data_IF_023357229818
#
_entry.id   IF_023357229818
#
_cell.length_a   1.000
_cell.length_b   1.000
_cell.length_c   1.000
_cell.angle_alpha   90.00
_cell.angle_beta   90.00
_cell.angle_gamma   90.00
#
_symmetry.space_group_name_H-M   'P 1'
#
loop_
_entity.id
_entity.type
_entity.pdbx_description
1 polymer ?
#
# COMPACT_ATOMS: atom_id res chain seq x y z
N UNK A 1 -35.01 -12.97 -10.67
CA UNK A 1 -34.32 -13.12 -12.03
C UNK A 1 -33.17 -12.87 -10.99
N UNK A 2 -32.17 -13.52 -10.98
CA UNK A 2 -30.12 -13.25 -10.63
C UNK A 2 -29.82 -12.56 -11.52
N UNK A 3 -29.30 -10.87 -11.56
CA UNK A 3 -28.76 -10.02 -12.15
C UNK A 3 -27.08 -10.32 -12.13
N UNK A 4 -26.79 -9.72 -13.09
CA UNK A 4 -25.52 -10.17 -13.39
C UNK A 4 -24.25 -9.69 -12.40
N UNK A 5 -25.09 -8.23 -11.89
CA UNK A 5 -24.16 -7.13 -10.92
C UNK A 5 -24.67 -7.91 -9.81
N UNK A 6 -25.61 -8.93 -8.96
CA UNK A 6 -25.16 -9.53 -7.73
C UNK A 6 -24.74 -10.72 -8.16
N UNK A 7 -24.33 -11.42 -9.24
CA UNK A 7 -23.69 -12.43 -9.49
C UNK A 7 -21.67 -11.63 -9.26
N UNK A 8 -21.62 -10.60 -9.99
CA UNK A 8 -20.46 -9.66 -9.58
C UNK A 8 -19.89 -9.27 -8.15
N UNK A 9 -20.96 -8.58 -7.73
CA UNK A 9 -20.70 -8.26 -6.31
C UNK A 9 -20.39 -9.80 -5.49
N UNK A 10 -21.46 -10.37 -5.32
CA UNK A 10 -21.30 -12.01 -4.93
C UNK A 10 -19.82 -12.46 -5.13
N UNK A 11 -18.85 -12.48 -6.07
CA UNK A 11 -17.66 -13.16 -6.38
C UNK A 11 -16.90 -11.94 -5.99
N UNK A 12 -16.69 -10.90 -6.08
CA UNK A 12 -15.66 -9.97 -5.48
C UNK A 12 -15.86 -10.02 -3.97
N UNK A 13 -17.36 -10.12 -3.32
CA UNK A 13 -17.04 -10.27 -1.77
C UNK A 13 -16.53 -11.45 -1.55
N UNK A 14 -16.68 -12.70 -2.21
CA UNK A 14 -15.88 -13.74 -1.93
C UNK A 14 -14.58 -13.65 -2.40
N UNK A 15 -13.81 -13.27 -2.99
CA UNK A 15 -12.49 -12.92 -3.53
C UNK A 15 -11.53 -12.36 -2.25
N UNK A 16 -12.79 -10.49 -1.95
CA UNK A 16 -11.70 -10.29 -0.91
C UNK A 16 -12.08 -10.68 0.35
N UNK A 17 -12.54 -12.02 1.09
CA UNK A 17 -12.66 -13.10 2.41
C UNK A 17 -11.57 -13.50 1.87
N UNK A 18 -11.58 -14.78 0.49
CA UNK A 18 -10.38 -15.37 0.13
C UNK A 18 -9.26 -14.76 0.31
N UNK A 19 -8.48 -13.44 -0.37
CA UNK A 19 -7.28 -12.68 -0.15
C UNK A 19 -7.17 -12.06 1.65
N UNK A 20 -7.85 -11.36 1.84
CA UNK A 20 -7.92 -11.33 3.18
C UNK A 20 -7.58 -12.39 3.98
N UNK A 21 -8.28 -13.75 4.27
CA UNK A 21 -8.15 -14.83 4.78
C UNK A 21 -6.66 -14.97 4.71
N UNK A 22 -6.12 -15.45 3.20
CA UNK A 22 -4.85 -15.70 3.06
C UNK A 22 -3.68 -14.65 3.84
N UNK A 23 -3.70 -12.84 3.26
CA UNK A 23 -2.77 -12.03 3.89
C UNK A 23 -3.10 -12.82 5.48
N UNK A 24 -4.32 -12.72 6.59
CA UNK A 24 -4.08 -12.83 7.87
C UNK A 24 -3.20 -14.21 7.95
N UNK A 25 -3.06 -14.87 7.39
CA UNK A 25 -3.12 -16.60 7.30
C UNK A 25 -1.25 -16.25 7.32
N UNK A 26 -0.62 -15.18 6.53
CA UNK A 26 0.31 -15.31 6.75
C UNK A 26 1.25 -13.88 7.29
N UNK A 27 0.55 -13.80 8.65
CA UNK A 27 0.81 -12.57 9.60
C UNK A 27 2.67 -12.05 9.64
N UNK A 28 3.35 -13.44 9.48
CA UNK A 28 4.91 -13.56 9.96
C UNK A 28 5.58 -13.08 8.63
N UNK A 29 5.25 -13.44 7.56
CA UNK A 29 5.67 -12.41 6.31
C UNK A 29 5.19 -11.33 6.15
N UNK A 30 3.94 -10.73 6.56
CA UNK A 30 3.43 -9.13 6.60
C UNK A 30 4.59 -8.48 7.51
N UNK A 31 4.86 -8.89 8.71
CA UNK A 31 6.10 -8.30 9.38
C UNK A 31 7.41 -8.31 8.80
N UNK A 32 7.60 -9.26 7.98
CA UNK A 32 8.58 -8.79 7.22
C UNK A 32 8.94 -7.85 6.26
N UNK A 33 7.66 -8.30 5.40
CA UNK A 33 7.56 -7.35 4.31
C UNK A 33 7.50 -5.48 4.91
N UNK A 34 6.80 -5.44 6.07
CA UNK A 34 6.68 -4.07 6.60
C UNK A 34 8.03 -3.95 7.19
N UNK A 35 8.58 -4.27 7.26
CA UNK A 35 9.90 -4.10 7.93
C UNK A 35 10.96 -3.61 7.10
N UNK A 36 11.01 -4.51 5.73
CA UNK A 36 11.47 -4.20 4.37
C UNK A 36 11.34 -3.06 3.88
N UNK A 37 9.73 -2.83 3.76
CA UNK A 37 9.41 -2.12 3.33
C UNK A 37 9.51 -0.02 3.55
N UNK A 38 9.25 -0.51 4.83
CA UNK A 38 9.54 0.73 5.74
C UNK A 38 11.45 1.13 5.51
N UNK A 39 12.15 0.07 5.52
CA UNK A 39 13.11 0.36 5.31
C UNK A 39 13.73 0.81 3.95
N UNK A 40 12.76 0.44 2.86
CA UNK A 40 13.12 1.11 1.38
C UNK A 40 12.58 2.26 1.35
N UNK A 41 11.27 2.94 1.96
CA UNK A 41 10.58 3.96 1.77
C UNK A 41 11.72 5.10 2.62
N UNK A 42 12.86 4.70 3.75
CA UNK A 42 13.13 5.85 4.75
C UNK A 42 14.47 5.73 3.80
N UNK A 43 14.99 5.01 3.08
CA UNK A 43 16.28 4.74 2.24
C UNK A 43 16.11 5.84 0.85
N UNK A 44 14.76 5.95 0.46
CA UNK A 44 14.42 6.26 -0.28
C UNK A 44 13.92 7.69 -0.37
N UNK A 45 13.49 8.15 1.39
CA UNK A 45 13.20 9.79 1.75
C UNK A 45 15.11 10.06 2.44
N UNK A 46 15.50 9.39 2.54
CA UNK A 46 16.84 9.49 2.83
C UNK A 46 17.80 10.11 1.51
N UNK A 47 17.71 9.57 0.46
CA UNK A 47 18.10 9.78 -1.10
C UNK A 47 17.36 10.97 -1.46
N UNK A 48 16.43 12.36 -0.78
CA UNK A 48 15.67 12.96 -1.13
C UNK A 48 14.94 12.94 -2.47
N UNK A 49 14.45 11.98 -2.24
CA UNK A 49 13.36 11.58 -3.37
C UNK A 49 11.84 11.72 -2.89
N UNK A 50 11.82 12.54 -2.49
CA UNK A 50 10.21 14.03 -1.94
C UNK A 50 9.64 12.47 -1.51
N UNK A 51 9.38 11.15 -1.03
CA UNK A 51 8.52 10.35 -0.73
C UNK A 51 8.16 10.37 1.09
N UNK A 52 7.11 10.65 1.09
CA UNK A 52 6.12 10.74 2.29
C UNK A 52 5.99 9.61 3.02
N UNK A 53 7.03 9.48 4.26
CA UNK A 53 6.43 8.47 4.78
C UNK A 53 5.11 8.93 6.11
N UNK A 54 4.18 8.22 5.59
CA UNK A 54 2.70 8.62 6.25
C UNK A 54 2.46 6.68 6.76
N UNK A 55 1.69 6.91 7.51
CA UNK A 55 0.78 5.65 7.79
C UNK A 55 0.07 4.76 6.79
N UNK A 56 -0.26 5.56 5.63
CA UNK A 56 -0.89 5.02 4.62
C UNK A 56 0.10 4.58 3.99
N UNK A 57 1.55 4.71 3.70
CA UNK A 57 2.22 4.59 2.71
C UNK A 57 3.11 3.23 3.35
N UNK A 58 3.24 3.23 4.69
CA UNK A 58 3.66 2.15 5.40
C UNK A 58 2.35 1.01 5.42
N UNK A 59 1.29 0.90 5.33
CA UNK A 59 0.48 0.27 5.72
C UNK A 59 0.48 -0.48 3.89
N UNK A 60 0.52 0.56 2.62
CA UNK A 60 0.58 -0.19 1.38
C UNK A 60 2.23 -1.19 1.46
N UNK A 61 3.01 -0.35 1.84
CA UNK A 61 3.95 -1.64 2.34
C UNK A 61 3.87 -2.53 3.04
N UNK A 62 3.04 -2.38 4.20
CA UNK A 62 3.15 -4.26 4.96
C UNK A 62 2.07 -4.65 4.15
N UNK A 63 1.52 -4.82 3.86
CA UNK A 63 0.59 -5.68 2.25
C UNK A 63 0.69 -5.95 1.21
N UNK A 64 1.68 -4.92 0.37
CA UNK A 64 2.12 -5.31 -0.92
C UNK A 64 4.07 -5.46 -0.48
N UNK A 65 4.72 -5.02 0.33
CA UNK A 65 6.27 -5.40 0.54
C UNK A 65 6.74 -4.31 -0.80
N UNK A 66 8.07 -4.81 -0.56
CA UNK A 66 8.85 -4.54 -1.65
C UNK A 66 8.03 -3.77 -3.12
N UNK A 67 6.93 -4.87 -3.87
CA UNK A 67 6.65 -3.95 -5.12
C UNK A 67 5.67 -2.62 -4.53
N UNK A 68 5.19 -3.19 -2.88
CA UNK A 68 4.33 -1.78 -2.58
C UNK A 68 5.48 -0.37 -2.18
N UNK A 69 6.39 -0.70 -1.97
CA UNK A 69 8.05 0.24 -1.75
C UNK A 69 8.15 0.87 -3.39
N UNK A 70 8.29 0.08 -4.13
CA UNK A 70 8.59 0.45 -5.35
C UNK A 70 7.37 1.10 -6.31
N UNK A 71 6.37 0.73 -5.74
CA UNK A 71 4.99 1.60 -7.00
C UNK A 71 4.84 2.67 -5.78
N UNK A 72 4.74 3.13 -4.46
CA UNK A 72 5.22 4.24 -4.05
C UNK A 72 6.54 5.40 -4.40
N UNK A 73 6.96 4.66 -4.40
CA UNK A 73 8.71 5.61 -4.97
C UNK A 73 8.11 5.62 -6.45
N UNK A 74 7.62 5.54 -7.24
CA UNK A 74 7.15 5.75 -8.64
C UNK A 74 6.34 6.81 -8.38
N UNK A 75 5.25 6.51 -7.53
CA UNK A 75 4.09 7.60 -7.62
C UNK A 75 4.40 9.16 -7.20
N UNK A 76 5.26 8.61 -6.58
CA UNK A 76 6.12 9.87 -6.08
C UNK A 76 7.08 10.88 -7.17
N UNK A 77 7.84 10.18 -7.40
CA UNK A 77 8.35 10.43 -8.69
C UNK A 77 7.12 11.12 -10.21
N UNK A 78 6.37 10.72 -10.08
CA UNK A 78 5.34 11.11 -11.21
C UNK A 78 4.45 12.28 -10.78
N UNK A 79 4.70 13.01 -9.62
CA UNK A 79 4.37 14.12 -8.82
C UNK A 79 2.55 13.65 -8.76
N UNK A 80 2.20 12.27 -8.86
CA UNK A 80 0.82 11.93 -8.70
C UNK A 80 0.26 11.83 -7.16
N UNK A 81 1.07 11.46 -6.30
CA UNK A 81 0.54 10.74 -4.89
C UNK A 81 2.18 10.12 -3.76
N UNK A 82 1.43 10.68 -2.08
CA UNK A 82 2.79 10.81 -1.65
C UNK A 82 4.36 11.38 -1.57
N UNK A 83 3.92 12.50 -2.27
CA UNK A 83 4.87 13.86 -2.51
C UNK A 83 4.67 14.41 -1.11
N UNK A 84 5.93 13.95 -0.54
CA UNK A 84 6.35 14.93 0.72
C UNK A 84 6.11 16.63 0.39
N UNK A 85 4.76 17.00 0.29
CA UNK A 85 4.92 18.48 -0.17
C UNK A 85 5.10 19.14 1.33
N UNK A 86 5.36 19.94 1.32
CA UNK A 86 5.60 20.70 2.88
C UNK A 86 4.18 20.99 3.25
N UNK A 87 3.39 20.03 4.32
CA UNK A 87 2.17 20.85 5.44
C UNK A 87 1.65 22.25 4.40
N UNK A 88 0.32 21.78 4.24
CA UNK A 88 -0.81 22.61 4.42
C UNK A 88 -1.06 22.50 5.66
N UNK A 89 -0.49 23.02 7.04
CA UNK A 89 -0.81 22.91 8.06
C UNK A 89 -2.23 24.42 7.75
N UNK A 90 -3.09 23.25 8.30
CA UNK A 90 -4.64 24.09 8.08
C UNK A 90 -4.93 24.14 6.46
N UNK A 91 -6.03 23.26 6.17
CA UNK A 91 -7.49 23.44 5.77
C UNK A 91 -8.14 22.95 6.28
#
# INVERSE_FOLDING_TARGET
>A
MVTLVEVGLLALAVIAVIVGYRVLKNAKALVVNAIVGVLVLALANFLGLGVQISLVTVLVCAVAGIPGAVLVILLSLLDVAFVAAVVPALA
#
